data_IF_331446555130
#
_entry.id   IF_331446555130
#
_cell.length_a   1.000
_cell.length_b   1.000
_cell.length_c   1.000
_cell.angle_alpha   90.00
_cell.angle_beta   90.00
_cell.angle_gamma   90.00
#
_symmetry.space_group_name_H-M   'P 1'
#
loop_
_entity.id
_entity.type
_entity.pdbx_description
1 polymer ?
#
# COMPACT_ATOMS: atom_id res chain seq x y z
N UNK A 1 -10.33 -2.75 -17.64
CA UNK A 1 -10.32 -2.96 -15.78
C UNK A 1 -11.60 -2.78 -15.31
N UNK A 2 -12.31 -3.42 -14.65
CA UNK A 2 -13.47 -3.14 -14.06
C UNK A 2 -13.58 -1.91 -13.18
N UNK A 3 -14.42 -1.15 -13.18
CA UNK A 3 -13.98 0.29 -12.69
C UNK A 3 -13.88 -0.07 -11.22
N UNK A 4 -14.99 -0.44 -10.68
CA UNK A 4 -14.54 -0.40 -9.16
C UNK A 4 -12.80 -0.93 -8.47
N UNK A 5 -12.49 -2.22 -9.60
CA UNK A 5 -10.73 -2.34 -9.45
C UNK A 5 -10.71 -0.91 -9.39
N UNK A 6 -10.49 -0.51 -10.54
CA UNK A 6 -9.71 0.51 -10.97
C UNK A 6 -9.42 1.42 -9.37
N UNK A 7 -10.81 1.86 -8.99
CA UNK A 7 -10.72 2.69 -8.01
C UNK A 7 -9.58 1.80 -6.64
N UNK A 8 -9.87 0.66 -6.82
CA UNK A 8 -9.41 0.29 -5.58
C UNK A 8 -7.65 0.37 -5.67
N UNK A 9 -7.61 -0.23 -6.79
CA UNK A 9 -5.85 0.31 -7.31
C UNK A 9 -5.54 2.00 -7.16
N UNK A 10 -6.09 2.79 -7.74
CA UNK A 10 -5.78 4.42 -7.60
C UNK A 10 -5.70 4.52 -5.89
N UNK A 11 -6.90 4.00 -5.56
CA UNK A 11 -6.58 4.61 -3.59
C UNK A 11 -5.41 3.97 -3.34
N UNK A 12 -4.70 2.22 -3.59
CA UNK A 12 -4.23 2.43 -2.64
C UNK A 12 -2.73 3.05 -3.24
N UNK A 13 -2.71 3.37 -4.69
CA UNK A 13 -1.44 3.73 -5.33
C UNK A 13 -1.34 5.50 -4.46
N UNK A 14 -2.92 6.13 -4.81
CA UNK A 14 -2.39 7.32 -3.74
C UNK A 14 -2.38 7.40 -2.22
N UNK A 15 -2.76 6.86 -1.93
CA UNK A 15 -2.46 6.56 0.07
C UNK A 15 -1.11 5.76 0.42
N UNK A 16 -0.01 5.14 -0.95
CA UNK A 16 1.04 4.13 -0.60
C UNK A 16 1.78 4.63 0.38
N UNK A 17 2.35 5.91 0.07
CA UNK A 17 3.28 6.88 1.07
C UNK A 17 2.90 6.37 2.42
N UNK A 18 1.70 6.93 2.66
CA UNK A 18 0.97 6.98 4.05
C UNK A 18 1.18 5.58 4.69
N UNK A 19 0.51 4.58 3.94
CA UNK A 19 0.02 3.70 3.89
C UNK A 19 1.65 2.44 4.33
N UNK A 20 2.74 2.88 3.93
CA UNK A 20 4.06 2.59 3.72
C UNK A 20 4.52 2.93 5.07
N UNK A 21 3.64 4.08 5.44
CA UNK A 21 4.60 4.73 6.83
C UNK A 21 4.50 4.28 7.96
N UNK A 22 2.73 3.95 7.66
CA UNK A 22 1.83 3.38 8.96
C UNK A 22 1.92 1.65 9.58
N UNK A 23 2.68 0.71 8.38
CA UNK A 23 3.36 -0.28 8.14
C UNK A 23 4.45 -0.31 9.06
N UNK A 24 5.32 0.40 8.57
CA UNK A 24 6.71 0.74 9.59
C UNK A 24 6.36 0.80 10.80
N UNK A 25 5.71 1.85 11.09
CA UNK A 25 5.22 1.68 12.65
C UNK A 25 4.48 0.72 13.70
N UNK A 26 3.69 -0.01 12.70
CA UNK A 26 3.08 -1.44 13.43
C UNK A 26 3.94 -2.64 13.42
N UNK A 27 4.83 -2.41 12.39
CA UNK A 27 5.90 -3.63 12.62
C UNK A 27 6.51 -3.07 14.09
N UNK A 28 7.36 -2.14 13.87
CA UNK A 28 7.99 -1.49 15.29
C UNK A 28 7.28 -1.85 16.15
N UNK A 29 6.15 -1.76 16.79
CA UNK A 29 5.42 -1.70 17.70
C UNK A 29 4.90 -3.53 18.17
N UNK A 30 5.28 -4.29 17.09
CA UNK A 30 5.58 -5.64 17.27
C UNK A 30 6.51 -6.13 17.65
N UNK A 31 7.33 -5.91 17.72
CA UNK A 31 8.54 -6.29 17.90
C UNK A 31 8.94 -6.99 19.11
N UNK A 32 9.77 -8.23 19.15
CA UNK A 32 10.01 -9.00 20.09
C UNK A 32 10.41 -8.25 21.43
N UNK A 33 11.07 -7.15 21.50
CA UNK A 33 11.86 -6.69 23.03
C UNK A 33 10.55 -6.23 23.75
N UNK A 34 9.29 -5.71 23.32
CA UNK A 34 8.33 -5.65 23.55
C UNK A 34 7.29 -6.73 24.07
N UNK A 35 7.33 -7.54 23.80
CA UNK A 35 6.46 -8.77 24.19
C UNK A 35 7.47 -8.95 25.14
N UNK A 36 8.70 -9.12 25.26
CA UNK A 36 9.02 -10.03 26.29
C UNK A 36 9.36 -9.01 27.66
N UNK A 37 9.12 -8.09 27.58
CA UNK A 37 8.39 -7.34 28.75
C UNK A 37 7.44 -7.26 29.55
N UNK A 38 6.37 -8.31 28.93
CA UNK A 38 5.18 -8.28 29.36
C UNK A 38 5.45 -9.96 29.52
N UNK A 39 6.15 -10.62 29.11
CA UNK A 39 5.98 -12.07 29.97
C UNK A 39 6.47 -12.51 30.96
N UNK A 40 7.57 -11.34 31.82
CA UNK A 40 7.86 -11.69 32.74
C UNK A 40 6.82 -11.57 34.24
N UNK A 41 5.75 -10.84 33.90
CA UNK A 41 4.90 -10.75 34.68
C UNK A 41 3.87 -11.19 34.69
N UNK A 42 3.43 -11.77 34.57
CA UNK A 42 3.01 -12.51 34.66
C UNK A 42 2.37 -13.20 35.92
N UNK A 43 1.32 -13.05 36.15
CA UNK A 43 0.94 -13.16 36.92
C UNK A 43 0.14 -14.14 36.38
N UNK A 44 0.29 -15.24 35.61
CA UNK A 44 -0.05 -16.08 34.90
C UNK A 44 -1.53 -16.06 35.05
N UNK A 45 -1.90 -17.04 36.38
CA UNK A 45 -3.76 -17.16 36.11
C UNK A 45 -4.56 -16.21 35.20
N UNK A 46 -3.96 -15.11 35.18
CA UNK A 46 -4.85 -13.55 34.84
C UNK A 46 -4.93 -13.84 33.82
N UNK A 47 -3.89 -14.21 32.71
CA UNK A 47 -3.46 -14.28 31.60
C UNK A 47 -4.23 -15.58 30.88
N UNK A 48 -4.68 -16.61 31.39
CA UNK A 48 -5.13 -17.81 30.81
C UNK A 48 -6.50 -17.13 30.14
N UNK A 49 -7.26 -16.23 30.87
CA UNK A 49 -8.58 -16.06 30.23
C UNK A 49 -7.94 -14.83 29.27
N UNK A 50 -6.76 -14.02 29.11
CA UNK A 50 -7.09 -13.23 27.89
C UNK A 50 -6.73 -13.54 27.03
N UNK A 51 -6.09 -14.74 26.93
CA UNK A 51 -4.99 -15.61 25.87
C UNK A 51 -5.71 -15.03 24.70
N UNK A 52 -6.65 -16.00 24.62
CA UNK A 52 -7.83 -16.26 23.21
C UNK A 52 -8.24 -14.77 22.46
N UNK A 53 -8.55 -13.88 23.45
CA UNK A 53 -8.48 -12.68 22.77
C UNK A 53 -7.13 -11.99 22.67
N UNK A 54 -5.99 -11.84 23.08
CA UNK A 54 -4.68 -11.92 22.50
C UNK A 54 -4.13 -12.15 21.76
N UNK A 55 -4.31 -13.54 21.33
CA UNK A 55 -3.72 -14.07 20.43
C UNK A 55 -4.92 -14.10 18.87
N UNK A 56 -6.13 -13.56 18.66
CA UNK A 56 -6.82 -13.54 17.89
C UNK A 56 -6.36 -11.77 17.52
N UNK A 57 -6.04 -11.09 18.18
CA UNK A 57 -5.67 -9.37 18.25
C UNK A 57 -4.21 -9.82 17.37
N UNK A 58 -3.48 -10.14 17.59
CA UNK A 58 -2.08 -10.65 16.86
C UNK A 58 -2.48 -11.23 16.07
N UNK A 59 -3.00 -12.25 15.70
CA UNK A 59 -3.31 -12.97 14.04
C UNK A 59 -3.92 -11.82 13.12
N UNK A 60 -4.88 -10.87 13.91
CA UNK A 60 -5.44 -10.22 13.03
C UNK A 60 -4.24 -9.21 12.43
N UNK A 61 -3.79 -8.61 13.57
CA UNK A 61 -2.53 -7.37 13.11
C UNK A 61 -1.37 -8.04 12.17
N UNK A 62 -1.11 -9.26 12.59
CA UNK A 62 -0.24 -9.97 11.44
C UNK A 62 -0.87 -10.14 10.24
N UNK A 63 -1.98 -10.92 9.88
CA UNK A 63 -2.59 -10.92 8.91
C UNK A 63 -2.83 -9.63 8.15
N UNK A 64 -2.92 -8.63 8.85
CA UNK A 64 -2.91 -7.20 8.06
C UNK A 64 -1.62 -6.66 7.45
N UNK A 65 -0.66 -6.84 8.45
CA UNK A 65 0.64 -6.55 8.12
C UNK A 65 0.89 -7.47 6.91
N UNK A 66 0.71 -8.57 6.48
CA UNK A 66 0.79 -9.54 5.43
C UNK A 66 0.36 -8.99 4.08
N UNK A 67 -0.88 -8.43 4.35
CA UNK A 67 -2.05 -7.89 3.74
C UNK A 67 -1.17 -6.86 2.47
N UNK A 68 -0.91 -5.73 3.47
CA UNK A 68 -0.34 -4.02 3.64
C UNK A 68 1.02 -4.30 2.94
N UNK A 69 1.87 -5.67 3.49
CA UNK A 69 3.22 -5.96 2.48
C UNK A 69 3.06 -6.18 0.95
N UNK A 70 2.03 -7.47 0.63
CA UNK A 70 1.76 -7.73 -0.25
C UNK A 70 1.29 -6.49 -1.69
N UNK A 71 0.79 -5.71 -0.45
CA UNK A 71 0.13 -4.70 -1.46
C UNK A 71 1.35 -3.56 -2.10
N UNK A 72 2.25 -3.48 -0.88
CA UNK A 72 2.99 -2.23 -0.97
C UNK A 72 4.28 -2.87 -1.98
N UNK A 73 4.40 -3.98 -1.67
CA UNK A 73 5.48 -4.79 -2.97
C UNK A 73 4.84 -4.83 -3.93
N UNK A 74 3.93 -5.28 -4.16
CA UNK A 74 3.09 -4.68 -5.38
C UNK A 74 3.54 -3.28 -6.38
N UNK A 75 3.38 -2.38 -5.32
CA UNK A 75 3.39 -1.31 -5.89
C UNK A 75 4.83 -0.85 -6.74
N UNK A 76 5.89 -0.81 -5.67
CA UNK A 76 7.17 -1.05 -5.11
C UNK A 76 7.63 -1.95 -6.76
N UNK A 77 7.07 -2.61 -7.19
CA UNK A 77 7.52 -3.82 -7.88
C UNK A 77 7.06 -2.88 -9.80
N UNK A 78 5.97 -2.31 -9.04
CA UNK A 78 5.93 -1.48 -10.28
C UNK A 78 6.48 -0.17 -10.84
N UNK A 79 6.48 0.57 -9.89
CA UNK A 79 6.99 1.69 -9.98
C UNK A 79 8.88 2.23 -9.96
N UNK A 80 9.42 0.74 -9.76
CA UNK A 80 10.96 1.06 -10.14
C UNK A 80 10.81 0.64 -11.62
N UNK A 81 9.62 0.12 -12.41
CA UNK A 81 10.27 -0.31 -13.56
C UNK A 81 9.76 0.91 -14.63
N UNK A 82 9.18 2.11 -13.89
CA UNK A 82 8.98 2.88 -14.84
C UNK A 82 10.00 3.92 -14.80
N UNK A 83 9.66 4.73 -16.17
CA UNK A 83 10.55 5.53 -16.76
C UNK A 83 10.23 6.95 -15.93
N UNK A 84 11.65 7.82 -16.13
CA UNK A 84 11.47 9.38 -15.57
C UNK A 84 10.05 9.57 -15.79
N UNK A 85 9.75 9.51 -16.82
CA UNK A 85 8.64 10.81 -17.29
C UNK A 85 7.34 10.05 -16.10
N UNK A 86 7.29 8.90 -16.25
CA UNK A 86 6.24 7.91 -15.90
C UNK A 86 5.93 7.96 -14.35
N UNK A 87 6.89 8.02 -13.99
CA UNK A 87 7.51 8.91 -12.13
C UNK A 87 7.04 9.62 -11.85
N UNK A 88 7.31 10.80 -13.11
CA UNK A 88 6.93 11.59 -11.93
C UNK A 88 5.60 12.18 -12.38
N UNK A 89 4.90 11.27 -13.80
CA UNK A 89 3.64 11.57 -13.94
C UNK A 89 2.84 10.95 -12.69
N UNK A 90 2.85 10.04 -12.32
CA UNK A 90 2.73 9.31 -10.75
C UNK A 90 2.98 10.18 -9.78
N UNK A 91 3.79 10.97 -9.54
CA UNK A 91 4.19 11.62 -8.70
C UNK A 91 2.72 13.03 -8.28
N UNK A 92 2.85 13.50 -9.65
CA UNK A 92 2.22 14.28 -10.33
C UNK A 92 0.49 14.30 -9.63
N UNK A 93 0.29 13.24 -10.15
CA UNK A 93 -1.20 12.53 -10.24
C UNK A 93 -1.86 12.19 -9.10
N UNK A 94 -1.07 11.72 -8.39
CA UNK A 94 -1.68 10.89 -7.06
C UNK A 94 -0.54 11.60 -5.89
N UNK A 95 0.31 12.04 -5.51
CA UNK A 95 1.08 12.52 -4.43
C UNK A 95 0.87 14.01 -3.84
N UNK A 96 1.05 14.44 -5.13
CA UNK A 96 1.67 16.12 -5.65
C UNK A 96 0.26 17.08 -4.85
N UNK A 97 -0.28 16.66 -5.44
CA UNK A 97 -2.09 17.28 -5.24
C UNK A 97 -1.80 19.02 -5.86
N UNK A 98 -1.09 19.66 -6.65
CA UNK A 98 -0.16 20.56 -7.04
C UNK A 98 -1.27 20.98 -8.46
N UNK A 99 -1.64 20.14 -9.45
CA UNK A 99 -2.16 20.26 -10.38
C UNK A 99 -3.14 19.28 -10.68
N UNK A 100 -3.81 20.24 -11.80
CA UNK A 100 -4.80 19.38 -12.33
C UNK A 100 -4.74 18.35 -13.52
N UNK A 101 -5.23 17.46 -13.62
CA UNK A 101 -4.93 16.44 -15.01
C UNK A 101 -4.58 17.19 -15.71
N UNK A 102 -4.92 18.37 -16.80
CA UNK A 102 -4.55 18.88 -17.60
C UNK A 102 -3.43 19.76 -17.66
N UNK A 103 -2.68 20.34 -15.95
CA UNK A 103 -1.87 20.95 -15.99
C UNK A 103 -0.81 19.86 -15.70
N UNK A 104 -1.13 18.56 -15.12
CA UNK A 104 -0.25 17.78 -15.55
C UNK A 104 0.76 17.46 -17.28
N UNK A 105 -0.74 17.08 -17.66
CA UNK A 105 -0.45 16.67 -19.26
C UNK A 105 0.40 17.86 -19.60
N UNK A 106 0.18 19.06 -19.80
CA UNK A 106 0.76 20.15 -20.52
C UNK A 106 2.12 20.25 -20.12
N UNK A 107 2.24 19.68 -18.51
CA UNK A 107 3.50 20.12 -17.74
C UNK A 107 4.72 19.00 -18.01
N UNK A 108 3.76 17.74 -18.64
CA UNK A 108 4.98 16.59 -19.13
C UNK A 108 5.11 16.88 -21.02
N UNK A 109 3.83 17.70 -21.28
CA UNK A 109 4.26 18.02 -22.86
C UNK A 109 4.01 16.63 -23.69
N UNK A 110 2.44 15.89 -22.93
CA UNK A 110 1.68 15.21 -23.28
C UNK A 110 0.56 15.01 -24.05
N UNK A 111 -0.70 14.77 -24.44
CA UNK A 111 -1.81 14.55 -24.60
C UNK A 111 -2.68 14.38 -23.44
N UNK A 112 -4.08 14.60 -22.82
CA UNK A 112 -4.18 14.27 -21.89
C UNK A 112 -4.75 12.32 -22.02
N UNK A 113 -5.00 12.16 -23.11
CA UNK A 113 -5.30 10.91 -23.25
C UNK A 113 -4.60 9.96 -23.31
N UNK A 114 -2.85 10.42 -23.54
CA UNK A 114 -2.31 9.77 -23.81
C UNK A 114 -1.49 9.49 -22.17
N UNK A 115 -1.90 10.61 -21.50
CA UNK A 115 -1.56 10.85 -19.67
C UNK A 115 -2.09 9.78 -19.44
N UNK A 116 -3.38 9.41 -19.41
CA UNK A 116 -4.19 8.31 -18.83
C UNK A 116 -4.53 7.06 -19.36
N UNK A 117 -3.80 6.54 -20.88
CA UNK A 117 -3.49 5.58 -21.26
C UNK A 117 -2.54 5.10 -20.45
N UNK A 118 -1.43 5.90 -20.72
CA UNK A 118 -0.29 5.45 -19.55
C UNK A 118 -0.55 5.33 -18.15
N UNK A 119 -1.16 6.09 -17.26
CA UNK A 119 -1.61 5.81 -15.98
C UNK A 119 -2.53 4.58 -15.87
N UNK A 120 -3.52 3.97 -17.07
CA UNK A 120 -4.45 2.88 -16.93
C UNK A 120 -3.41 1.79 -17.12
N UNK A 121 -2.27 1.83 -18.39
CA UNK A 121 -1.25 0.55 -17.84
C UNK A 121 -0.42 0.76 -16.55
N UNK A 122 -0.21 1.71 -15.67
CA UNK A 122 0.33 1.83 -14.53
C UNK A 122 -0.65 0.83 -13.52
N UNK A 123 -1.80 1.48 -13.61
CA UNK A 123 -2.71 0.63 -12.94
C UNK A 123 -2.98 -0.84 -12.80
N UNK A 124 -2.64 -1.52 -14.20
CA UNK A 124 -3.51 -2.35 -15.05
C UNK A 124 -2.27 -3.81 -14.02
N UNK A 125 -0.97 -3.00 -14.41
CA UNK A 125 0.40 -3.69 -14.16
C UNK A 125 0.10 -3.77 -12.25
N UNK A 126 0.04 -3.00 -11.41
CA UNK A 126 -0.50 -3.14 -10.47
C UNK A 126 -1.36 -3.82 -9.96
N UNK A 127 -2.68 -4.13 -10.47
CA UNK A 127 -3.88 -5.35 -10.19
C UNK A 127 -3.46 -6.91 -10.38
N UNK A 128 -2.42 -6.77 -11.94
CA UNK A 128 -1.66 -8.16 -12.40
C UNK A 128 -1.07 -8.39 -11.38
N UNK A 129 0.19 -7.82 -10.67
CA UNK A 129 0.88 -8.24 -9.62
C UNK A 129 -0.40 -8.67 -8.35
N UNK A 130 -0.86 -8.18 -8.19
CA UNK A 130 -2.01 -8.27 -6.94
C UNK A 130 -2.37 -9.91 -7.34
N UNK A 131 -2.57 -10.37 -8.58
CA UNK A 131 -3.34 -11.34 -9.10
C UNK A 131 -4.78 -11.51 -9.13
N UNK A 132 -5.40 -9.76 -9.44
CA UNK A 132 -6.62 -9.18 -9.53
C UNK A 132 -7.21 -9.57 -10.75
N UNK A 133 -5.87 -9.33 -11.70
CA UNK A 133 -6.69 -9.12 -13.49
C UNK A 133 -5.46 -10.57 -13.87
N UNK A 134 -6.21 -11.16 -14.75
CA UNK A 134 -5.92 -12.00 -15.58
C UNK A 134 -4.93 -11.61 -16.44
N UNK A 135 -3.78 -12.33 -17.44
CA UNK A 135 -3.12 -11.88 -18.52
C UNK A 135 -3.45 -12.67 -19.58
#
# INVERSE_FOLDING_TARGET
MAPKLKDFIEWQLKYYPENKRQLATKKESLLPSQISQYGPRTGGSFDSEQRPTEDVAVKLNSDYITEQERIISAIESVLTRLNDQDTEMVRLMYWSGELTPDGIALKLTIDRATMYYRLNNILVEIARRLGLVEI
#
